data_IF_733387525996
#
_entry.id   IF_733387525996
#
_cell.length_a   1.000
_cell.length_b   1.000
_cell.length_c   1.000
_cell.angle_alpha   90.00
_cell.angle_beta   90.00
_cell.angle_gamma   90.00
#
_symmetry.space_group_name_H-M   'P 1'
#
loop_
_entity.id
_entity.type
_entity.pdbx_description
1 polymer ?
#
# COMPACT_ATOMS: atom_id res chain seq x y z
N UNK A 1 -14.13 -19.18 4.89
CA UNK A 1 -12.77 -19.86 4.73
C UNK A 1 -11.87 -19.26 5.53
N UNK A 2 -10.61 -19.53 6.08
CA UNK A 2 -9.61 -19.11 6.86
C UNK A 2 -8.94 -18.30 6.43
N UNK A 3 -8.36 -17.38 6.70
CA UNK A 3 -7.29 -16.49 6.38
C UNK A 3 -5.70 -17.40 7.01
N UNK A 4 -4.88 -17.10 5.79
CA UNK A 4 -3.34 -17.38 6.36
C UNK A 4 -2.59 -16.50 6.66
N UNK A 5 -1.89 -16.81 7.52
CA UNK A 5 -0.54 -15.72 7.03
C UNK A 5 0.34 -16.02 6.17
N UNK A 6 0.79 -15.07 5.33
CA UNK A 6 1.63 -15.12 4.39
C UNK A 6 2.93 -14.31 4.51
N UNK A 7 4.19 -14.69 4.21
CA UNK A 7 5.52 -13.38 3.87
C UNK A 7 5.57 -13.38 2.68
N UNK A 8 6.01 -12.30 2.18
CA UNK A 8 6.35 -11.94 0.47
C UNK A 8 7.93 -11.16 1.38
N UNK A 9 8.57 -11.06 0.07
CA UNK A 9 9.63 -9.77 -0.44
C UNK A 9 8.71 -8.97 -1.28
N UNK A 10 8.02 -7.66 -1.30
CA UNK A 10 7.64 -6.71 -2.54
C UNK A 10 8.81 -5.78 -2.37
N UNK A 11 8.90 -5.56 -3.78
CA UNK A 11 9.94 -4.25 -4.05
C UNK A 11 10.78 -4.18 -3.16
N UNK A 12 11.78 -5.37 -2.70
CA UNK A 12 12.68 -5.39 -2.35
C UNK A 12 12.10 -5.54 -0.60
N UNK A 13 11.38 -5.02 0.39
CA UNK A 13 10.97 -4.84 1.13
C UNK A 13 9.93 -6.45 1.64
N UNK A 14 9.73 -6.81 2.92
CA UNK A 14 9.84 -8.12 3.48
C UNK A 14 8.11 -7.63 4.17
N UNK A 15 6.98 -7.96 3.45
CA UNK A 15 5.48 -7.51 3.92
C UNK A 15 5.11 -8.98 4.85
N UNK A 16 3.85 -8.72 5.13
CA UNK A 16 3.84 -10.09 6.09
C UNK A 16 2.30 -9.32 6.00
N UNK A 17 1.29 -10.67 5.97
CA UNK A 17 -0.39 -10.43 6.08
C UNK A 17 -1.25 -11.68 5.50
N UNK A 18 -2.70 -11.34 5.93
CA UNK A 18 -3.33 -12.62 6.00
C UNK A 18 -4.13 -12.54 4.45
N UNK A 19 -3.62 -13.31 4.18
CA UNK A 19 -4.51 -14.05 2.47
C UNK A 19 -5.59 -15.27 2.93
N UNK A 20 -7.04 -15.23 2.51
CA UNK A 20 -7.94 -17.06 1.79
C UNK A 20 -6.55 -17.50 0.56
N UNK A 21 -7.14 -18.88 0.91
CA UNK A 21 -6.36 -19.16 0.09
C UNK A 21 -7.06 -19.16 -1.39
N UNK A 22 -8.50 -18.25 -1.64
CA UNK A 22 -9.07 -18.23 -2.99
C UNK A 22 -8.27 -16.30 -3.20
N UNK A 23 -7.49 -15.97 -2.71
CA UNK A 23 -7.37 -14.99 -2.83
C UNK A 23 -5.80 -14.50 -3.76
N UNK A 24 -6.10 -13.65 -4.73
CA UNK A 24 -5.23 -13.46 -6.25
C UNK A 24 -3.74 -12.84 -5.51
N UNK A 25 -2.80 -13.14 -6.45
CA UNK A 25 -1.96 -12.29 -5.80
C UNK A 25 -2.02 -11.22 -6.02
N UNK A 26 -2.42 -10.53 -7.49
CA UNK A 26 -2.81 -9.35 -7.46
C UNK A 26 -4.11 -8.58 -6.92
N UNK A 27 -4.96 -9.28 -6.03
CA UNK A 27 -5.98 -8.77 -5.18
C UNK A 27 -5.20 -8.21 -4.00
N UNK A 28 -4.09 -9.30 -3.58
CA UNK A 28 -3.16 -9.05 -2.57
C UNK A 28 -2.76 -7.52 -2.42
N UNK A 29 -1.43 -7.70 -3.54
CA UNK A 29 -0.63 -6.65 -4.32
C UNK A 29 -1.86 -5.25 -4.06
N UNK A 30 -2.81 -4.92 -4.66
CA UNK A 30 -3.96 -3.90 -4.59
C UNK A 30 -4.31 -3.62 -3.36
N UNK A 31 -4.76 -4.56 -2.92
CA UNK A 31 -5.86 -4.64 -1.72
C UNK A 31 -4.55 -3.89 -0.64
N UNK A 32 -4.08 -5.11 0.27
CA UNK A 32 -3.90 -4.66 1.42
C UNK A 32 -2.53 -4.03 1.13
N UNK A 33 -1.58 -4.00 -0.20
CA UNK A 33 -0.31 -3.62 -0.02
C UNK A 33 -0.50 -2.19 -0.76
N UNK A 34 -1.74 -1.77 -1.44
CA UNK A 34 -1.70 -0.64 -2.13
C UNK A 34 -0.49 -0.42 -3.07
N UNK A 35 -0.27 -1.58 -3.77
CA UNK A 35 0.28 -1.26 -5.42
C UNK A 35 -0.40 -1.53 -6.35
N UNK A 36 -1.46 -0.53 -6.63
CA UNK A 36 -2.20 -0.40 -7.55
C UNK A 36 -1.78 -0.24 -8.87
N UNK A 37 -0.58 -0.09 -9.75
CA UNK A 37 0.30 -0.59 -10.87
C UNK A 37 -0.57 -1.80 -10.91
N UNK A 38 -0.39 -2.43 -10.41
CA UNK A 38 -1.04 -4.15 -11.10
C UNK A 38 -2.19 -3.83 -11.28
N UNK A 39 -2.78 -3.90 -12.91
CA UNK A 39 -3.70 -3.60 -13.06
C UNK A 39 -4.89 -4.78 -13.30
N UNK A 40 -6.03 -5.06 -13.10
CA UNK A 40 -7.18 -6.06 -13.62
C UNK A 40 -7.95 -6.17 -14.30
N UNK A 41 -7.34 -6.51 -15.83
CA UNK A 41 -8.51 -6.26 -16.63
C UNK A 41 -8.86 -7.36 -17.66
N UNK A 42 -8.67 -8.54 -16.50
CA UNK A 42 -9.94 -9.81 -17.75
C UNK A 42 -9.71 -11.02 -16.77
N UNK A 43 -8.89 -10.64 -15.67
CA UNK A 43 -8.89 -11.81 -14.63
C UNK A 43 -9.21 -13.33 -14.53
N UNK A 44 -8.75 -13.51 -15.90
CA UNK A 44 -8.36 -15.19 -16.83
C UNK A 44 -7.28 -15.34 -17.31
N UNK A 45 -6.05 -14.19 -17.39
CA UNK A 45 -4.64 -14.58 -17.83
C UNK A 45 -4.51 -13.50 -18.85
N UNK A 46 -5.65 -13.39 -19.83
CA UNK A 46 -5.43 -13.21 -21.32
C UNK A 46 -4.88 -11.81 -21.34
N UNK A 47 -5.27 -10.87 -20.81
CA UNK A 47 -4.53 -8.91 -21.06
C UNK A 47 -3.40 -9.04 -20.90
N UNK A 48 -2.93 -9.81 -19.58
CA UNK A 48 -1.29 -8.65 -19.26
C UNK A 48 -1.35 -8.04 -18.29
N UNK A 49 -2.56 -7.25 -18.48
CA UNK A 49 -2.30 -6.04 -17.36
C UNK A 49 -1.39 -6.70 -15.97
N UNK A 50 -1.97 -7.77 -15.38
CA UNK A 50 -1.44 -7.94 -14.02
C UNK A 50 -0.20 -8.68 -13.88
N UNK A 51 0.57 -7.78 -15.16
CA UNK A 51 2.36 -8.75 -15.09
C UNK A 51 2.94 -8.25 -13.77
N UNK A 52 3.20 -9.18 -13.48
CA UNK A 52 4.45 -8.94 -12.21
C UNK A 52 5.66 -9.97 -12.39
N UNK A 53 6.73 -9.48 -11.82
CA UNK A 53 8.03 -9.99 -11.58
C UNK A 53 7.42 -11.28 -10.13
N UNK A 54 7.85 -12.46 -10.54
CA UNK A 54 7.58 -13.50 -9.31
C UNK A 54 8.84 -14.60 -9.37
N UNK A 55 9.86 -14.28 -8.39
CA UNK A 55 11.30 -14.82 -8.36
C UNK A 55 11.79 -14.57 -9.72
N UNK A 56 11.92 -13.05 -10.21
CA UNK A 56 12.37 -12.27 -11.30
C UNK A 56 11.82 -12.76 -12.73
N UNK A 57 10.86 -13.84 -12.70
CA UNK A 57 9.60 -14.01 -13.65
C UNK A 57 8.45 -13.16 -13.77
N UNK A 58 8.56 -13.09 -15.21
CA UNK A 58 6.79 -12.27 -15.41
C UNK A 58 6.13 -13.77 -15.32
N UNK A 59 5.19 -12.80 -14.62
CA UNK A 59 3.43 -14.14 -14.89
C UNK A 59 2.46 -13.18 -14.08
N UNK A 60 1.30 -13.87 -14.46
CA UNK A 60 0.10 -13.59 -14.28
C UNK A 60 -0.45 -13.53 -12.60
N UNK A 61 -0.34 -12.63 -12.21
CA UNK A 61 -0.91 -12.03 -10.54
C UNK A 61 -2.27 -12.42 -10.50
N UNK A 62 -3.03 -12.48 -11.36
CA UNK A 62 -4.80 -12.86 -11.02
C UNK A 62 -4.83 -13.99 -11.30
N UNK A 63 -3.86 -15.11 -12.14
CA UNK A 63 -3.89 -16.74 -11.71
C UNK A 63 -2.81 -17.39 -10.70
N UNK A 64 -2.35 -16.37 -10.31
CA UNK A 64 -1.87 -16.99 -8.88
C UNK A 64 -2.56 -16.34 -7.75
N UNK A 65 -1.81 -17.47 -6.61
CA UNK A 65 -3.02 -17.00 -5.32
C UNK A 65 -1.74 -16.67 -4.78
N UNK A 66 -2.33 -15.42 -3.88
CA UNK A 66 -1.40 -14.93 -2.57
C UNK A 66 -0.52 -16.20 -1.47
N UNK A 67 -1.27 -17.50 -1.46
CA UNK A 67 -0.62 -18.26 -0.08
C UNK A 67 0.53 -18.91 -1.24
N UNK A 68 0.14 -19.08 -2.42
CA UNK A 68 1.22 -19.50 -3.18
C UNK A 68 2.61 -19.15 -2.98
N UNK A 69 2.48 -17.90 -3.19
CA UNK A 69 3.83 -17.02 -3.00
C UNK A 69 4.39 -17.19 -1.97
N UNK A 70 4.08 -17.53 -0.81
CA UNK A 70 4.63 -17.06 0.81
C UNK A 70 6.05 -17.54 0.87
N UNK A 71 6.91 -16.32 0.81
CA UNK A 71 8.57 -16.82 1.10
C UNK A 71 9.09 -16.29 -0.21
N UNK A 72 8.17 -16.29 -1.65
CA UNK A 72 8.69 -15.91 -3.12
C UNK A 72 8.83 -14.20 -3.01
N UNK A 73 9.89 -13.45 -4.00
CA UNK A 73 10.36 -12.31 -4.48
C UNK A 73 9.43 -11.81 -5.11
N UNK A 74 8.17 -10.50 -4.97
CA UNK A 74 7.25 -10.23 -5.98
C UNK A 74 7.68 -8.71 -6.40
N UNK A 75 8.03 -8.46 -7.47
CA UNK A 75 8.21 -6.93 -7.99
C UNK A 75 7.14 -6.64 -9.11
N UNK A 76 6.70 -5.27 -8.61
CA UNK A 76 5.62 -4.60 -9.62
C UNK A 76 6.13 -3.17 -10.09
N UNK A 77 5.30 -2.44 -11.07
CA UNK A 77 5.95 -1.47 -11.68
C UNK A 77 6.31 -0.10 -10.84
N UNK A 78 6.08 -0.63 -9.67
CA UNK A 78 5.92 0.86 -8.23
C UNK A 78 7.73 0.34 -8.17
N UNK A 79 8.18 -1.22 -7.87
CA UNK A 79 9.54 -1.24 -7.42
C UNK A 79 10.48 -0.95 -7.99
N UNK A 80 10.61 -0.40 -9.77
CA UNK A 80 11.44 -0.25 -10.52
C UNK A 80 12.56 1.05 -10.37
N UNK A 81 12.32 1.38 -9.55
CA UNK A 81 13.45 3.27 -9.79
C UNK A 81 14.63 2.82 -9.70
N UNK A 82 15.10 1.57 -8.93
CA UNK A 82 16.75 1.50 -9.60
C UNK A 82 17.23 0.87 -10.47
N UNK A 83 15.95 0.40 -11.25
CA UNK A 83 16.34 -0.51 -12.64
C UNK A 83 16.52 0.19 -14.08
N UNK A 84 18.16 0.91 -14.45
CA UNK A 84 18.37 1.31 -15.34
C UNK A 84 17.64 0.84 -16.71
N UNK A 85 17.60 -0.42 -16.77
CA UNK A 85 16.53 -0.65 -18.09
C UNK A 85 15.27 -0.15 -17.74
N UNK A 86 14.61 0.01 -16.80
CA UNK A 86 13.33 -0.11 -16.83
C UNK A 86 13.24 1.69 -16.95
N UNK A 87 14.53 2.46 -16.38
CA UNK A 87 14.72 4.10 -16.46
C UNK A 87 14.57 4.18 -18.26
N UNK A 88 15.50 3.39 -18.68
CA UNK A 88 15.95 3.59 -20.21
C UNK A 88 14.02 3.23 -21.42
N UNK A 89 13.69 2.07 -20.63
CA UNK A 89 12.47 2.20 -21.01
C UNK A 89 11.38 2.66 -21.03
N UNK A 90 11.04 3.89 -19.71
CA UNK A 90 10.41 4.61 -19.44
C UNK A 90 10.50 5.95 -20.68
N UNK A 91 11.56 6.25 -20.66
CA UNK A 91 12.47 7.41 -21.83
C UNK A 91 11.77 6.97 -23.03
N UNK A 92 11.99 5.76 -23.42
CA UNK A 92 11.93 4.93 -24.54
C UNK A 92 10.44 5.00 -25.28
N UNK A 93 9.51 4.34 -24.03
CA UNK A 93 8.04 4.47 -24.31
C UNK A 93 7.17 5.62 -24.51
N UNK A 94 8.10 6.95 -23.41
CA UNK A 94 7.57 8.35 -24.05
C UNK A 94 7.42 8.96 -25.04
N UNK A 95 9.12 9.02 -25.60
CA UNK A 95 9.59 9.02 -27.05
C UNK A 95 8.85 8.55 -28.25
N UNK A 96 8.42 7.06 -28.09
CA UNK A 96 7.40 6.15 -29.33
C UNK A 96 6.34 6.41 -29.14
N UNK A 97 5.82 7.72 -27.97
CA UNK A 97 4.17 7.14 -27.44
C UNK A 97 3.70 5.67 -27.55
N UNK A 98 4.50 5.10 -26.84
CA UNK A 98 4.01 3.72 -26.72
C UNK A 98 3.25 3.61 -25.84
N UNK A 99 2.37 4.32 -24.90
CA UNK A 99 1.03 4.51 -24.24
C UNK A 99 0.06 5.83 -24.88
N UNK A 100 -1.19 5.71 -24.32
CA UNK A 100 -1.93 6.21 -24.12
C UNK A 100 -3.09 6.18 -23.09
N UNK A 101 -4.00 5.79 -22.97
CA UNK A 101 -5.10 5.20 -21.48
C UNK A 101 -4.03 5.06 -20.34
N UNK A 102 -2.70 4.61 -20.31
CA UNK A 102 -1.91 3.65 -19.61
C UNK A 102 -2.47 2.31 -19.00
N UNK A 103 -2.97 2.02 -19.09
CA UNK A 103 -4.01 0.55 -18.31
C UNK A 103 -3.12 -0.26 -19.09
N UNK A 104 -2.61 -0.81 -19.93
CA UNK A 104 -1.68 -2.01 -19.72
C UNK A 104 -0.06 -1.51 -19.79
N UNK A 105 -0.21 -0.22 -19.67
CA UNK A 105 1.65 -0.04 -19.70
C UNK A 105 2.33 -0.56 -18.07
N UNK A 106 2.23 -0.93 -17.02
CA UNK A 106 2.53 -1.42 -15.92
C UNK A 106 2.70 -2.72 -16.26
N UNK A 107 2.17 -3.56 -17.11
CA UNK A 107 2.32 -5.32 -17.58
C UNK A 107 3.01 -5.13 -18.75
N UNK A 108 3.13 -3.93 -19.06
CA UNK A 108 3.78 -4.00 -20.67
C UNK A 108 4.74 -3.96 -20.53
N UNK A 109 5.75 -2.98 -19.68
CA UNK A 109 7.09 -2.59 -18.81
C UNK A 109 7.88 -3.52 -18.58
N UNK A 110 7.00 -4.45 -17.35
CA UNK A 110 7.21 -5.89 -16.83
C UNK A 110 8.04 -6.64 -17.92
N UNK A 111 7.19 -6.59 -18.99
CA UNK A 111 7.40 -8.16 -19.84
C UNK A 111 8.18 -6.94 -20.68
N UNK A 112 8.45 -5.55 -21.11
CA UNK A 112 9.56 -5.30 -21.59
C UNK A 112 10.63 -5.77 -21.47
N UNK A 113 11.05 -5.25 -19.94
CA UNK A 113 12.24 -5.19 -19.13
C UNK A 113 12.87 -6.89 -19.15
N UNK A 114 11.87 -7.83 -19.20
CA UNK A 114 12.20 -9.08 -19.14
C UNK A 114 12.66 -9.40 -20.59
N UNK A 115 12.33 -9.18 -21.79
CA UNK A 115 12.35 -9.15 -23.02
C UNK A 115 14.02 -8.61 -23.53
N UNK A 116 14.00 -7.29 -23.02
CA UNK A 116 15.12 -6.70 -23.07
C UNK A 116 16.76 -7.05 -22.16
N UNK A 117 16.29 -7.58 -21.05
CA UNK A 117 17.85 -8.15 -20.08
C UNK A 117 17.46 -9.99 -20.70
N UNK A 118 16.63 -10.23 -20.83
CA UNK A 118 16.82 -11.76 -21.27
C UNK A 118 17.19 -12.52 -22.83
N UNK A 119 16.58 -11.71 -23.44
CA UNK A 119 17.01 -11.59 -25.19
C UNK A 119 18.25 -10.26 -25.29
N UNK A 120 18.69 -9.61 -24.79
CA UNK A 120 19.40 -8.72 -25.49
C UNK A 120 18.83 -7.92 -26.86
N UNK A 121 19.83 -7.80 -27.94
CA UNK A 121 19.77 -7.28 -29.31
C UNK A 121 19.01 -8.15 -29.55
N UNK A 122 17.35 -7.68 -29.93
CA UNK A 122 16.44 -8.76 -30.61
C UNK A 122 15.63 -8.38 -31.68
N UNK A 123 15.54 -8.70 -32.53
CA UNK A 123 14.68 -8.66 -33.78
C UNK A 123 13.09 -8.18 -32.90
N UNK A 124 12.19 -7.05 -34.18
CA UNK A 124 10.81 -6.89 -33.75
C UNK A 124 9.91 -7.79 -34.01
N UNK A 125 9.87 -9.36 -34.98
CA UNK A 125 9.67 -10.02 -34.76
C UNK A 125 8.98 -10.62 -33.81
N UNK A 126 10.85 -10.67 -33.02
CA UNK A 126 10.42 -11.65 -31.58
C UNK A 126 9.82 -11.19 -30.58
N UNK A 127 10.20 -9.77 -30.40
CA UNK A 127 9.40 -8.58 -29.70
C UNK A 127 7.93 -8.50 -29.69
N UNK A 128 6.98 -8.99 -31.27
CA UNK A 128 5.94 -8.99 -30.67
C UNK A 128 5.46 -10.47 -30.43
N UNK A 129 6.20 -11.18 -30.84
CA UNK A 129 6.02 -12.95 -30.18
C UNK A 129 5.95 -12.73 -28.60
N UNK A 130 6.91 -12.07 -28.39
CA UNK A 130 7.24 -12.07 -26.62
C UNK A 130 6.18 -11.34 -26.00
N UNK A 131 5.89 -10.47 -26.85
CA UNK A 131 4.84 -9.86 -26.36
C UNK A 131 2.96 -9.86 -26.46
N UNK A 132 3.21 -11.19 -27.13
CA UNK A 132 1.47 -11.69 -27.40
C UNK A 132 0.85 -11.98 -26.40
N UNK A 133 1.40 -12.22 -25.26
CA UNK A 133 1.00 -12.29 -23.60
C UNK A 133 0.07 -10.90 -23.23
N UNK A 134 0.77 -9.58 -23.59
CA UNK A 134 -0.06 -8.29 -23.06
C UNK A 134 -0.67 -7.79 -23.79
N UNK A 135 -1.82 -7.66 -24.18
CA UNK A 135 -3.15 -6.79 -24.81
C UNK A 135 -3.17 -5.68 -24.81
N UNK A 136 -2.89 -4.87 -25.40
CA UNK A 136 -3.34 -2.92 -25.92
C UNK A 136 -4.41 -2.89 -26.58
N UNK A 137 -5.27 -1.97 -26.61
CA UNK A 137 -6.59 -1.42 -27.38
C UNK A 137 -5.90 -0.36 -27.94
N UNK A 138 -5.38 0.70 -27.35
CA UNK A 138 -4.76 2.08 -27.56
C UNK A 138 -3.76 2.02 -28.74
N UNK A 139 -2.66 1.41 -28.63
CA UNK A 139 -1.40 2.01 -29.53
C UNK A 139 -1.19 1.11 -30.57
N UNK A 140 -2.18 0.12 -31.14
CA UNK A 140 -1.64 -1.17 -32.17
C UNK A 140 -0.31 -1.23 -32.31
N UNK A 141 0.69 -1.48 -30.80
CA UNK A 141 1.71 -2.04 -30.49
C UNK A 141 2.64 -1.26 -31.31
N UNK A 142 2.94 -0.69 -32.10
CA UNK A 142 3.66 0.05 -32.77
C UNK A 142 4.81 0.57 -32.35
N UNK A 143 4.59 1.70 -31.27
CA UNK A 143 5.49 2.19 -30.23
C UNK A 143 6.05 1.66 -29.42
N UNK A 144 4.85 0.53 -28.96
CA UNK A 144 5.65 -0.41 -27.77
C UNK A 144 7.01 -0.86 -28.21
N UNK A 145 6.50 -1.76 -29.86
CA UNK A 145 7.56 -2.60 -30.12
C UNK A 145 8.98 -1.85 -30.70
N UNK A 146 8.65 -0.45 -31.01
CA UNK A 146 9.79 0.21 -31.37
C UNK A 146 10.47 1.23 -30.30
N UNK A 147 9.32 1.16 -29.36
CA UNK A 147 10.62 1.32 -27.85
C UNK A 147 11.76 0.55 -26.89
N UNK A 148 10.66 -0.94 -27.43
CA UNK A 148 11.67 -2.03 -26.65
C UNK A 148 12.71 -2.14 -27.43
N UNK A 149 12.41 -2.18 -28.89
CA UNK A 149 13.99 -2.21 -30.01
C UNK A 149 15.15 -1.32 -29.78
N UNK A 150 14.60 0.15 -29.81
CA UNK A 150 15.12 0.95 -29.34
C UNK A 150 16.46 0.52 -27.60
N UNK A 151 15.47 0.11 -26.49
CA UNK A 151 16.37 0.14 -25.70
C UNK A 151 17.45 -1.46 -25.61
N UNK A 152 16.49 -2.16 -26.41
CA UNK A 152 17.42 -3.75 -26.32
C UNK A 152 18.77 -3.66 -27.86
N UNK A 153 18.93 -2.48 -28.30
CA UNK A 153 19.89 -2.39 -29.63
C UNK A 153 21.20 -2.59 -28.46
N UNK A 154 22.49 -3.18 -29.03
CA UNK A 154 23.38 -3.33 -28.55
C UNK A 154 23.52 -3.86 -27.09
N UNK A 155 22.55 -3.91 -26.59
CA UNK A 155 22.41 -4.72 -25.25
C UNK A 155 23.07 -6.62 -25.29
N UNK A 156 23.81 -7.19 -24.34
CA UNK A 156 23.65 -8.82 -24.28
C UNK A 156 22.33 -9.31 -23.59
N UNK A 157 22.28 -10.24 -24.23
CA UNK A 157 21.69 -11.23 -23.52
C UNK A 157 22.24 -11.63 -21.63
N UNK A 158 21.87 -11.56 -20.81
CA UNK A 158 21.79 -11.77 -19.29
C UNK A 158 21.11 -13.43 -19.81
N UNK A 159 21.78 -14.56 -19.66
CA UNK A 159 21.28 -15.61 -19.20
C UNK A 159 20.39 -15.86 -17.59
N UNK A 160 19.25 -16.25 -17.48
CA UNK A 160 18.25 -16.14 -16.51
C UNK A 160 18.74 -17.61 -15.58
N UNK A 161 19.09 -17.50 -14.95
CA UNK A 161 19.26 -19.08 -14.33
C UNK A 161 17.55 -19.22 -13.68
N UNK A 162 17.08 -19.84 -14.44
CA UNK A 162 15.57 -20.52 -14.55
C UNK A 162 16.35 -22.14 -13.43
N UNK A 163 16.63 -22.15 -11.83
CA UNK A 163 16.15 -22.94 -10.88
C UNK A 163 15.24 -23.65 -10.74
N UNK A 164 14.47 -24.34 -11.77
CA UNK A 164 12.93 -24.89 -11.52
C UNK A 164 12.97 -26.12 -10.57
N UNK A 165 14.50 -27.01 -10.30
CA UNK A 165 14.50 -27.60 -9.25
C UNK A 165 14.27 -26.75 -7.68
N UNK A 166 14.79 -25.86 -7.51
CA UNK A 166 14.76 -24.70 -6.28
C UNK A 166 12.71 -24.89 -6.26
N UNK A 167 12.05 -24.87 -6.93
CA UNK A 167 10.70 -24.71 -6.95
C UNK A 167 10.13 -25.95 -5.79
N UNK A 168 10.45 -26.95 -6.45
CA UNK A 168 9.83 -28.38 -6.23
C UNK A 168 10.03 -28.96 -4.69
N UNK A 169 11.66 -28.47 -4.02
CA UNK A 169 12.17 -28.69 -2.87
C UNK A 169 11.32 -27.91 -1.61
N UNK A 170 10.91 -26.69 -2.18
CA UNK A 170 10.28 -25.56 -1.10
C UNK A 170 8.39 -25.92 -1.40
N UNK A 171 7.95 -26.88 -2.61
CA UNK A 171 6.77 -27.82 -2.68
C UNK A 171 6.90 -28.74 -2.01
N UNK A 172 7.90 -29.05 -1.00
CA UNK A 172 7.20 -30.52 -0.04
C UNK A 172 5.99 -29.25 0.49
N UNK A 173 5.05 -29.88 0.02
CA UNK A 173 3.59 -29.60 1.04
C UNK A 173 4.46 -29.35 2.84
N UNK A 174 4.70 -28.15 3.32
CA UNK A 174 4.89 -27.64 4.72
C UNK A 174 3.26 -28.16 4.57
N UNK A 175 2.73 -29.07 5.32
CA UNK A 175 1.76 -29.35 6.49
C UNK A 175 2.48 -28.16 6.78
N UNK A 176 1.81 -26.89 7.14
CA UNK A 176 1.68 -25.89 7.96
C UNK A 176 0.65 -27.25 8.79
N UNK A 177 1.49 -27.83 10.00
CA UNK A 177 1.44 -27.88 11.18
C UNK A 177 0.49 -26.52 11.74
N UNK A 178 -0.92 -26.33 11.47
CA UNK A 178 -1.33 -25.47 12.04
C UNK A 178 -1.07 -25.35 13.16
N UNK A 179 0.04 -24.72 13.69
CA UNK A 179 0.18 -23.93 15.24
C UNK A 179 -0.65 -23.72 15.56
N UNK A 180 -1.09 -24.51 16.91
CA UNK A 180 -2.32 -24.87 17.43
C UNK A 180 -2.53 -23.51 17.88
N UNK A 181 -3.67 -23.58 16.98
CA UNK A 181 -4.60 -21.85 16.99
C UNK A 181 -4.87 -21.84 18.68
N UNK A 182 -3.95 -21.05 18.88
CA UNK A 182 -4.49 -20.18 20.12
C UNK A 182 -5.76 -19.38 19.95
N UNK A 183 -6.45 -20.29 20.08
CA UNK A 183 -7.92 -19.49 20.12
C UNK A 183 -7.83 -18.34 20.85
N UNK A 184 -6.95 -17.36 20.70
CA UNK A 184 -6.90 -15.91 20.77
C UNK A 184 -8.89 -15.60 20.16
N UNK A 185 -9.85 -16.16 21.26
CA UNK A 185 -11.57 -15.79 21.44
C UNK A 185 -11.32 -14.47 20.82
N UNK A 186 -12.06 -14.49 19.38
CA UNK A 186 -12.21 -12.88 18.75
C UNK A 186 -13.34 -12.45 20.35
N UNK A 187 -12.67 -11.45 20.88
CA UNK A 187 -13.37 -10.80 21.72
C UNK A 187 -14.64 -10.48 21.47
N UNK A 188 -16.12 -10.87 22.07
CA UNK A 188 -17.22 -10.99 21.79
C UNK A 188 -17.84 -9.51 21.10
N UNK A 189 -17.24 -8.50 21.85
CA UNK A 189 -18.02 -6.97 21.42
C UNK A 189 -17.15 -6.43 19.74
N UNK A 190 -16.54 -7.21 19.03
CA UNK A 190 -15.96 -6.64 17.65
C UNK A 190 -16.42 -7.21 16.75
N UNK A 191 -17.61 -6.96 16.24
CA UNK A 191 -18.67 -7.21 15.44
C UNK A 191 -19.38 -5.67 14.80
N UNK A 192 -18.36 -5.36 14.44
CA UNK A 192 -19.33 -4.41 13.11
C UNK A 192 -19.14 -4.77 11.59
N UNK A 193 -19.75 -5.93 11.42
CA UNK A 193 -20.13 -6.80 10.44
C UNK A 193 -21.15 -5.86 9.69
N UNK A 194 -22.10 -5.22 10.47
CA UNK A 194 -23.12 -4.68 9.90
C UNK A 194 -22.63 -3.02 9.47
N UNK A 195 -22.53 -2.83 8.42
CA UNK A 195 -22.28 -0.98 7.72
C UNK A 195 -24.01 -0.57 7.61
N UNK A 196 -24.80 -0.07 8.78
CA UNK A 196 -25.77 0.22 8.66
C UNK A 196 -25.78 1.94 8.81
N UNK A 197 -26.34 2.40 8.24
CA UNK A 197 -26.40 3.95 9.41
C UNK A 197 -25.44 4.75 8.79
N UNK A 198 -24.46 4.85 7.56
CA UNK A 198 -23.63 6.00 6.77
C UNK A 198 -22.03 6.13 7.16
N UNK A 199 -21.86 4.77 8.14
CA UNK A 199 -20.64 4.75 8.54
C UNK A 199 -19.58 3.96 7.77
N UNK A 200 -18.82 4.45 7.91
CA UNK A 200 -17.36 3.47 6.91
C UNK A 200 -16.52 2.50 7.91
N UNK A 201 -16.38 1.64 7.77
CA UNK A 201 -15.51 0.57 8.86
C UNK A 201 -14.18 0.55 7.90
N UNK A 202 -13.12 -0.03 8.95
CA UNK A 202 -11.78 -0.13 8.53
C UNK A 202 -10.91 -1.04 9.45
N UNK A 203 -10.49 -2.56 8.56
CA UNK A 203 -9.54 -3.10 9.38
C UNK A 203 -8.55 -3.21 9.35
N UNK A 204 -7.44 -3.16 10.06
CA UNK A 204 -6.33 -3.14 10.05
C UNK A 204 -5.39 -3.98 10.75
N UNK A 205 -3.77 -4.52 10.87
CA UNK A 205 -3.11 -5.14 11.19
C UNK A 205 -1.77 -4.60 11.65
N UNK A 206 -1.54 -4.35 13.01
CA UNK A 206 0.20 -3.43 13.02
C UNK A 206 1.13 -4.75 13.73
N UNK A 207 1.84 -5.25 13.34
CA UNK A 207 3.28 -5.70 13.74
C UNK A 207 4.26 -4.71 14.67
N UNK A 208 3.88 -4.91 15.92
CA UNK A 208 5.40 -4.56 16.66
C UNK A 208 6.55 -5.41 17.61
N UNK A 209 7.24 -5.38 17.04
CA UNK A 209 9.07 -5.86 17.73
C UNK A 209 8.95 -5.65 19.12
N UNK A 210 8.40 -5.63 20.17
CA UNK A 210 7.97 -5.90 21.91
C UNK A 210 7.11 -6.84 22.09
N UNK A 211 7.45 -7.38 23.49
CA UNK A 211 6.39 -8.35 24.01
C UNK A 211 5.02 -7.53 24.35
N UNK A 212 3.86 -8.55 24.43
CA UNK A 212 2.45 -7.69 24.42
C UNK A 212 2.29 -7.32 25.43
N UNK A 213 2.80 -7.47 26.93
CA UNK A 213 2.62 -6.86 27.80
C UNK A 213 3.04 -5.51 27.95
N UNK A 214 4.07 -5.16 27.21
CA UNK A 214 4.72 -4.20 26.82
C UNK A 214 4.19 -2.78 26.23
N UNK A 215 3.92 -3.94 24.52
CA UNK A 215 2.70 -3.00 23.92
C UNK A 215 1.41 -2.71 24.87
N UNK A 216 0.37 -3.23 25.21
CA UNK A 216 -0.48 -3.32 26.26
C UNK A 216 -0.04 -1.86 27.18
N UNK A 217 0.82 -2.68 27.64
CA UNK A 217 1.31 -0.74 28.84
C UNK A 217 1.13 0.59 28.41
N UNK A 218 1.91 0.72 27.22
CA UNK A 218 1.55 1.46 26.65
C UNK A 218 0.46 2.29 25.57
N UNK A 219 0.14 1.59 25.82
CA UNK A 219 -1.37 1.47 24.62
C UNK A 219 -2.42 2.09 25.97
N UNK A 220 -2.31 2.00 27.26
CA UNK A 220 -3.02 2.36 27.95
C UNK A 220 -2.38 3.57 28.94
N UNK A 221 -1.76 4.53 28.19
CA UNK A 221 -1.05 5.45 28.68
C UNK A 221 -1.70 6.68 27.35
N UNK A 222 -2.84 7.25 27.01
CA UNK A 222 -3.33 8.39 26.60
C UNK A 222 -2.43 9.07 25.48
N UNK A 223 -1.77 9.89 26.73
CA UNK A 223 -0.60 10.72 26.20
C UNK A 223 0.43 10.25 25.73
N UNK A 224 1.07 9.17 25.56
CA UNK A 224 1.70 8.64 25.10
C UNK A 224 1.25 7.83 23.88
N UNK A 225 0.54 7.39 23.61
CA UNK A 225 -1.06 7.02 22.45
C UNK A 225 -0.70 7.73 21.82
N UNK A 226 -0.99 9.12 22.08
CA UNK A 226 -1.23 10.40 21.44
C UNK A 226 -0.22 10.59 20.78
N UNK A 227 1.03 10.89 21.04
CA UNK A 227 2.49 11.43 20.58
C UNK A 227 2.77 10.52 19.45
N UNK A 228 2.12 9.26 19.47
CA UNK A 228 2.37 8.30 18.42
C UNK A 228 1.63 8.73 17.01
N UNK A 229 0.73 9.20 17.05
CA UNK A 229 -0.51 9.66 16.27
C UNK A 229 -0.07 11.04 15.72
N UNK A 230 0.43 10.72 14.60
CA UNK A 230 0.45 12.06 13.88
C UNK A 230 -0.69 13.26 14.07
N UNK A 231 -0.34 14.34 14.05
CA UNK A 231 -1.35 15.70 14.66
C UNK A 231 -1.98 15.81 15.38
N UNK A 232 -2.19 14.13 16.04
CA UNK A 232 -2.88 14.39 17.53
C UNK A 232 -2.52 14.95 18.47
N UNK A 233 -3.15 15.75 19.48
CA UNK A 233 -2.60 16.48 20.59
C UNK A 233 -3.37 16.23 21.60
N UNK A 234 -3.55 16.18 22.94
CA UNK A 234 -3.92 16.03 24.25
C UNK A 234 -4.20 17.01 25.21
N UNK A 235 -5.26 17.48 25.27
CA UNK A 235 -5.38 18.75 26.00
C UNK A 235 -5.84 18.28 27.37
N UNK A 236 -7.11 17.30 27.54
CA UNK A 236 -6.77 17.23 29.33
C UNK A 236 -7.27 15.56 28.91
N UNK A 237 -7.10 14.54 29.99
CA UNK A 237 -7.21 13.70 30.28
C UNK A 237 -7.77 13.47 31.87
N UNK A 238 -8.93 13.53 32.23
CA UNK A 238 -9.92 12.83 33.33
C UNK A 238 -10.55 11.32 33.22
N UNK A 239 -9.98 10.51 33.81
CA UNK A 239 -10.40 8.97 33.82
C UNK A 239 -10.55 8.46 32.21
N UNK A 240 -11.75 8.18 32.13
CA UNK A 240 -12.12 7.94 30.44
C UNK A 240 -12.07 8.67 29.58
N UNK A 241 -12.33 10.09 29.80
CA UNK A 241 -12.57 10.84 29.61
C UNK A 241 -10.95 11.94 28.30
N UNK A 242 -10.98 11.85 27.39
CA UNK A 242 -9.80 12.54 26.58
C UNK A 242 -10.24 13.70 25.77
N UNK A 243 -10.25 14.77 26.00
CA UNK A 243 -10.28 16.32 25.40
C UNK A 243 -9.07 16.22 24.31
N UNK A 244 -9.03 16.60 22.72
CA UNK A 244 -8.04 17.15 22.22
C UNK A 244 -8.39 17.34 20.95
N UNK A 245 -7.62 16.97 19.77
CA UNK A 245 -7.35 17.65 18.30
C UNK A 245 -6.62 17.22 17.33
N UNK A 246 -6.89 16.53 16.99
CA UNK A 246 -6.55 15.99 15.32
C UNK A 246 -6.27 17.16 13.50
N UNK A 247 -5.17 17.14 13.86
CA UNK A 247 -4.54 17.87 12.68
C UNK A 247 -4.45 16.71 11.53
N UNK A 248 -5.29 16.61 10.40
CA UNK A 248 -4.77 15.71 8.96
C UNK A 248 -4.34 16.46 7.95
N UNK A 249 -3.96 16.26 7.13
CA UNK A 249 -3.10 17.12 6.00
C UNK A 249 -3.50 15.56 5.28
N UNK A 250 -4.36 16.20 3.82
CA UNK A 250 -4.18 14.99 2.75
C UNK A 250 -4.22 15.93 1.32
N UNK A 251 -3.06 15.95 1.00
CA UNK A 251 -3.33 16.67 -0.25
C UNK A 251 -3.21 18.60 -0.45
N UNK A 252 -3.70 18.96 -1.18
CA UNK A 252 -4.25 20.42 -0.40
C UNK A 252 -5.40 20.37 0.03
N UNK A 253 -5.81 19.56 1.18
CA UNK A 253 -7.08 19.19 1.70
C UNK A 253 -6.76 19.60 3.35
N UNK A 254 -6.68 20.48 3.96
CA UNK A 254 -6.30 19.97 5.91
C UNK A 254 -7.55 20.55 6.26
N UNK A 255 -7.62 19.57 7.64
CA UNK A 255 -8.59 19.74 8.42
C UNK A 255 -8.38 19.57 9.84
N UNK A 256 -8.83 20.07 10.62
CA UNK A 256 -8.40 20.07 12.17
C UNK A 256 -9.70 19.90 12.68
N UNK A 257 -9.64 18.67 13.67
CA UNK A 257 -10.93 18.54 14.49
C UNK A 257 -10.67 18.51 15.74
N UNK A 258 -11.37 19.33 16.64
CA UNK A 258 -11.31 19.67 17.99
C UNK A 258 -12.57 18.85 18.41
N UNK A 259 -12.32 17.88 19.26
CA UNK A 259 -12.98 17.00 19.93
C UNK A 259 -12.82 16.34 21.65
N UNK A 260 -13.99 15.48 22.00
CA UNK A 260 -13.83 14.92 22.96
C UNK A 260 -13.87 13.58 22.66
N UNK A 261 -13.17 12.11 23.64
CA UNK A 261 -12.94 10.86 23.37
C UNK A 261 -13.45 10.15 24.75
N UNK A 262 -13.88 8.73 24.49
CA UNK A 262 -13.58 8.15 26.00
C UNK A 262 -13.44 6.74 25.29
N UNK A 263 -12.42 5.94 26.12
CA UNK A 263 -11.12 5.05 26.36
C UNK A 263 -11.71 4.01 27.53
N UNK A 264 -11.81 3.11 26.65
CA UNK A 264 -12.54 1.63 27.65
C UNK A 264 -11.59 0.78 27.23
N UNK A 265 -11.26 -0.12 28.62
CA UNK A 265 -10.39 -1.00 28.45
C UNK A 265 -10.60 -2.40 29.55
N UNK A 266 -10.20 -3.55 28.56
CA UNK A 266 -10.61 -4.70 29.42
C UNK A 266 -8.96 -5.18 29.29
N UNK A 267 -8.68 -5.45 30.49
CA UNK A 267 -7.00 -5.71 31.39
C UNK A 267 -7.19 -7.65 30.85
N UNK A 268 -8.04 -8.06 31.07
CA UNK A 268 -7.52 -9.71 31.15
C UNK A 268 -7.92 -10.23 29.42
N UNK A 269 -9.09 -9.43 28.71
CA UNK A 269 -8.68 -9.87 27.23
C UNK A 269 -7.55 -8.82 26.24
N UNK A 270 -6.82 -8.31 26.81
CA UNK A 270 -6.19 -6.95 25.78
C UNK A 270 -6.55 -6.52 24.63
N UNK A 271 -8.28 -6.16 25.42
CA UNK A 271 -8.71 -5.33 24.56
C UNK A 271 -9.51 -3.60 24.88
N UNK A 272 -9.53 -3.14 23.75
CA UNK A 272 -9.72 -1.42 24.54
C UNK A 272 -10.90 -1.43 22.89
N UNK A 273 -11.67 -0.01 23.36
CA UNK A 273 -12.24 1.16 22.24
C UNK A 273 -12.25 2.23 22.76
N UNK A 274 -12.12 3.29 21.82
CA UNK A 274 -12.14 4.60 22.16
C UNK A 274 -13.33 4.79 21.06
N UNK A 275 -13.87 5.56 21.46
CA UNK A 275 -14.81 6.72 20.71
C UNK A 275 -14.93 7.99 20.96
N UNK A 276 -14.81 8.49 19.75
CA UNK A 276 -14.53 10.01 19.68
C UNK A 276 -15.49 10.75 18.94
N UNK A 277 -15.88 12.03 19.36
CA UNK A 277 -16.44 12.73 18.23
C UNK A 277 -15.47 14.50 17.99
N UNK A 278 -15.37 14.86 16.91
CA UNK A 278 -14.72 16.25 16.63
C UNK A 278 -15.34 16.84 15.43
N UNK A 279 -15.27 18.44 15.65
CA UNK A 279 -15.73 19.28 14.46
C UNK A 279 -14.46 20.17 13.82
N UNK A 280 -14.16 20.37 12.46
CA UNK A 280 -13.58 20.99 12.04
C UNK A 280 -14.30 22.45 12.13
N UNK A 281 -14.01 23.14 12.64
CA UNK A 281 -14.77 25.04 12.77
C UNK A 281 -14.45 25.56 11.28
N UNK A 282 -13.15 25.38 10.69
CA UNK A 282 -12.82 26.15 9.41
C UNK A 282 -13.70 25.51 8.13
N UNK A 283 -13.95 24.10 7.89
CA UNK A 283 -13.68 23.39 7.00
C UNK A 283 -14.98 22.66 6.83
N UNK A 284 -15.94 23.46 8.21
CA UNK A 284 -17.49 22.79 8.32
C UNK A 284 -18.16 21.25 8.10
N UNK A 285 -17.02 20.34 8.39
CA UNK A 285 -17.21 19.07 8.29
C UNK A 285 -17.19 18.61 9.98
N UNK A 286 -17.31 17.06 10.29
CA UNK A 286 -17.40 16.98 11.56
C UNK A 286 -17.40 15.18 11.24
N UNK A 287 -16.73 14.17 12.62
CA UNK A 287 -16.24 13.19 12.19
C UNK A 287 -16.38 12.65 13.73
N UNK A 288 -17.24 11.52 13.79
CA UNK A 288 -17.77 10.47 14.69
C UNK A 288 -16.84 9.11 14.52
N UNK A 289 -16.62 8.87 15.06
CA UNK A 289 -15.35 7.60 15.12
C UNK A 289 -15.19 6.89 16.71
N UNK A 290 -14.93 5.50 16.14
CA UNK A 290 -14.87 4.30 17.22
C UNK A 290 -13.57 3.67 16.88
N UNK A 291 -12.89 2.91 17.47
CA UNK A 291 -11.88 2.24 17.27
C UNK A 291 -11.62 1.37 18.31
N UNK A 292 -11.59 0.16 17.74
CA UNK A 292 -11.61 -0.74 18.73
C UNK A 292 -10.50 -1.98 18.34
N UNK A 293 -9.46 -2.06 19.74
CA UNK A 293 -8.25 -2.87 19.30
C UNK A 293 -8.23 -4.23 20.13
N UNK A 294 -7.24 -4.93 19.48
CA UNK A 294 -6.58 -6.24 20.58
C UNK A 294 -5.25 -6.31 20.45
N UNK A 295 -4.45 -6.64 21.69
CA UNK A 295 -3.29 -6.91 21.70
C UNK A 295 -3.17 -8.47 21.70
N UNK A 296 -2.20 -9.01 20.82
CA UNK A 296 -2.27 -10.48 20.42
C UNK A 296 -0.62 -10.98 20.68
N UNK A 297 -0.41 -11.49 21.22
CA UNK A 297 1.00 -12.00 21.47
C UNK A 297 1.38 -12.31 20.09
N UNK A 298 2.60 -12.85 19.08
CA UNK A 298 2.96 -12.97 18.40
C UNK A 298 4.64 -13.44 18.36
N UNK A 299 5.16 -14.73 18.57
CA UNK A 299 6.48 -14.74 19.36
C UNK A 299 7.11 -14.25 19.93
N UNK A 300 8.04 -13.50 19.81
CA UNK A 300 9.14 -12.50 20.61
C UNK A 300 8.18 -10.93 20.24
N UNK A 301 7.22 -10.93 19.50
CA UNK A 301 6.65 -9.34 19.10
C UNK A 301 4.96 -9.62 19.25
N UNK A 302 4.61 -8.93 18.73
CA UNK A 302 2.78 -8.17 19.01
C UNK A 302 2.60 -7.98 17.71
N UNK A 303 0.92 -8.69 17.48
CA UNK A 303 -0.14 -7.97 16.59
C UNK A 303 -1.02 -7.43 17.33
N UNK A 304 -0.80 -6.02 16.90
CA UNK A 304 -2.34 -5.00 17.71
C UNK A 304 -3.29 -4.78 16.30
N UNK A 305 -4.69 -5.57 16.76
CA UNK A 305 -5.32 -5.77 15.41
C UNK A 305 -6.07 -4.50 15.32
N UNK A 306 -6.25 -3.95 14.71
CA UNK A 306 -7.37 -2.55 14.92
C UNK A 306 -8.05 -2.41 13.75
N UNK A 307 -9.59 -1.85 14.12
CA UNK A 307 -11.07 -1.82 13.96
C UNK A 307 -10.85 -0.54 14.18
N UNK A 308 -11.59 0.01 12.98
CA UNK A 308 -11.80 2.32 12.75
C UNK A 308 -13.32 2.10 12.24
N UNK A 309 -14.44 2.53 12.94
CA UNK A 309 -15.61 2.85 12.32
C UNK A 309 -15.48 4.18 12.43
N UNK A 310 -16.09 4.84 11.40
CA UNK A 310 -16.13 6.24 11.08
C UNK A 310 -17.11 6.52 10.55
N UNK A 311 -17.89 8.18 11.00
CA UNK A 311 -19.07 8.53 10.17
C UNK A 311 -18.26 10.42 10.14
N UNK A 312 -18.37 11.09 8.28
CA UNK A 312 -18.22 12.06 8.43
C UNK A 312 -18.97 12.95 8.02
N UNK A 313 -19.19 14.18 8.02
CA UNK A 313 -20.22 14.75 7.62
C UNK A 313 -20.04 16.48 7.23
N UNK A 314 -20.76 16.88 6.54
CA UNK A 314 -19.91 17.89 5.77
C UNK A 314 -19.18 18.08 4.43
N UNK A 315 -18.74 18.89 4.35
CA UNK A 315 -17.69 19.13 2.84
C UNK A 315 -17.12 17.68 2.74
N UNK A 316 -16.50 17.45 3.76
CA UNK A 316 -15.62 15.79 3.79
C UNK A 316 -16.09 14.42 3.55
N UNK A 317 -17.41 14.56 3.49
CA UNK A 317 -18.55 13.62 3.83
C UNK A 317 -18.11 12.95 2.31
N UNK A 318 -17.83 13.35 1.18
CA UNK A 318 -17.80 13.02 -0.01
C UNK A 318 -16.45 12.13 -0.08
N UNK A 319 -15.42 11.88 0.67
CA UNK A 319 -14.08 11.20 0.46
C UNK A 319 -14.41 10.16 1.62
N UNK A 320 -15.54 9.81 2.26
CA UNK A 320 -15.73 9.00 3.57
C UNK A 320 -15.71 7.59 2.87
N UNK A 321 -16.09 7.38 1.81
CA UNK A 321 -15.81 5.72 1.39
C UNK A 321 -14.85 6.26 -0.07
N UNK A 322 -13.64 6.80 0.16
CA UNK A 322 -13.29 6.59 -1.35
C UNK A 322 -11.94 6.06 -1.19
N UNK A 323 -11.37 5.22 -1.72
CA UNK A 323 -9.99 4.48 -1.62
C UNK A 323 -8.60 5.21 -0.91
N UNK A 324 -8.80 6.92 -1.02
CA UNK A 324 -8.11 7.59 -0.54
C UNK A 324 -7.79 7.87 1.08
N UNK A 325 -9.06 7.23 1.45
CA UNK A 325 -9.69 7.53 2.65
C UNK A 325 -8.91 6.18 3.37
N UNK A 326 -9.27 4.90 2.91
CA UNK A 326 -8.32 3.58 3.18
C UNK A 326 -6.55 3.69 3.11
N UNK A 327 -6.14 4.78 2.09
CA UNK A 327 -4.48 4.88 2.47
C UNK A 327 -4.36 5.72 2.79
N UNK A 328 -5.53 6.89 3.45
CA UNK A 328 -4.67 8.01 4.57
C UNK A 328 -4.62 7.37 5.66
N UNK A 329 -6.27 6.38 6.06
CA UNK A 329 -5.73 5.25 7.50
C UNK A 329 -4.61 4.70 7.21
N UNK A 330 -4.82 3.83 6.44
CA UNK A 330 -3.59 3.01 5.75
C UNK A 330 -1.73 3.84 6.68
N UNK A 331 -2.02 5.15 5.85
CA UNK A 331 -0.38 5.56 6.67
C UNK A 331 -0.34 6.39 7.50
N UNK A 332 -1.75 6.80 8.35
CA UNK A 332 -1.85 6.91 9.59
C UNK A 332 -1.20 5.80 10.66
N UNK A 333 -1.50 4.53 10.50
CA UNK A 333 -1.69 3.22 11.18
C UNK A 333 -0.42 2.70 10.79
N UNK A 334 0.40 3.12 9.69
CA UNK A 334 2.08 2.69 9.64
C UNK A 334 2.79 3.68 10.65
N UNK A 335 2.56 4.70 10.38
CA UNK A 335 3.38 6.10 11.17
C UNK A 335 3.50 5.43 12.55
N UNK A 336 2.03 5.05 12.75
CA UNK A 336 1.36 5.65 14.36
C UNK A 336 2.59 3.78 15.17
N UNK A 337 2.90 2.94 13.92
CA UNK A 337 3.46 1.55 14.31
C UNK A 337 4.77 1.94 14.44
N UNK A 338 4.91 2.52 13.59
CA UNK A 338 6.91 3.38 13.57
C UNK A 338 6.99 3.88 14.85
N UNK A 339 6.04 4.95 15.16
CA UNK A 339 6.49 6.18 16.67
C UNK A 339 6.20 5.28 17.67
N UNK A 340 5.35 3.95 17.41
CA UNK A 340 5.23 2.72 18.47
C UNK A 340 6.94 2.08 19.28
N UNK A 341 6.88 1.94 18.16
CA UNK A 341 8.26 1.08 17.83
C UNK A 341 9.32 1.80 18.36
N UNK A 342 9.70 2.98 17.79
CA UNK A 342 10.55 3.65 18.16
C UNK A 342 10.37 4.34 19.62
N UNK A 343 9.05 4.42 20.47
CA UNK A 343 8.55 4.61 21.93
C UNK A 343 9.38 3.32 22.40
N UNK A 344 9.20 2.27 22.14
CA UNK A 344 9.31 0.64 22.72
C UNK A 344 10.45 0.57 22.85
N UNK A 345 11.29 1.24 21.83
CA UNK A 345 12.98 0.62 21.88
C UNK A 345 13.62 1.69 22.45
N UNK A 346 13.26 2.78 22.03
CA UNK A 346 14.30 4.21 22.88
C UNK A 346 15.02 4.72 21.51
N UNK A 347 14.22 4.15 20.36
CA UNK A 347 15.10 4.99 18.91
C UNK A 347 14.10 6.32 18.50
N UNK A 348 15.02 7.22 17.85
CA UNK A 348 14.24 8.07 17.01
C UNK A 348 13.16 8.09 16.71
N UNK A 349 11.51 8.46 16.91
CA UNK A 349 10.95 8.32 15.86
C UNK A 349 10.13 8.87 14.29
N UNK A 350 9.74 8.21 13.81
CA UNK A 350 9.32 8.89 12.35
C UNK A 350 8.44 9.83 12.32
N UNK A 351 9.50 11.03 12.05
CA UNK A 351 8.49 11.95 11.46
C UNK A 351 7.84 12.22 10.33
N UNK A 352 6.49 12.53 10.13
CA UNK A 352 6.15 12.20 8.75
C UNK A 352 6.98 13.06 7.34
N UNK A 353 7.24 12.17 6.53
CA UNK A 353 7.79 12.70 5.40
C UNK A 353 7.00 14.02 5.03
N UNK A 354 7.29 15.44 5.24
CA UNK A 354 6.85 16.47 4.44
C UNK A 354 6.99 16.42 3.62
N UNK A 355 5.96 15.95 2.47
CA UNK A 355 5.97 16.61 1.48
C UNK A 355 6.15 18.09 1.11
N UNK A 356 7.14 18.79 1.22
CA UNK A 356 7.52 19.92 1.08
C UNK A 356 7.00 20.17 -0.66
N UNK A 357 5.80 20.17 -0.88
CA UNK A 357 6.06 21.05 -2.33
C UNK A 357 5.93 22.27 -1.96
N UNK A 358 6.43 22.95 -1.53
CA UNK A 358 6.29 24.37 -0.77
C UNK A 358 5.64 24.89 -2.04
N UNK A 359 4.54 25.99 -1.38
CA UNK A 359 3.69 26.89 -2.55
C UNK A 359 4.20 27.72 -3.29
N UNK A 360 6.07 27.91 -2.89
CA UNK A 360 6.79 28.66 -3.51
C UNK A 360 7.30 27.29 -5.42
N UNK A 361 7.22 26.36 -4.95
CA UNK A 361 7.51 25.09 -5.93
C UNK A 361 6.44 25.42 -7.06
N UNK A 362 5.30 25.33 -6.68
CA UNK A 362 3.97 25.35 -7.31
C UNK A 362 3.87 26.37 -8.31
N UNK A 363 4.35 27.74 -7.55
CA UNK A 363 4.21 29.15 -8.33
C UNK A 363 4.99 29.47 -8.76
N UNK A 364 6.49 28.85 -8.93
CA UNK A 364 7.32 28.83 -10.03
C UNK A 364 7.14 27.98 -10.76
N UNK A 365 6.71 26.96 -10.69
CA UNK A 365 6.53 26.59 -12.31
C UNK A 365 5.23 27.14 -12.66
N UNK A 366 4.05 27.26 -12.43
CA UNK A 366 3.20 28.39 -13.08
C UNK A 366 3.61 29.74 -13.77
N UNK A 367 4.84 30.44 -12.87
CA UNK A 367 5.26 31.53 -13.41
C UNK A 367 6.13 31.45 -14.26
N UNK A 368 7.00 30.17 -14.38
CA UNK A 368 7.76 29.62 -15.63
C UNK A 368 6.92 29.23 -16.97
N UNK A 369 5.88 28.34 -16.91
CA UNK A 369 4.82 28.34 -17.71
C UNK A 369 4.80 29.47 -18.51
N UNK A 370 4.04 30.61 -17.47
CA UNK A 370 3.93 32.16 -17.84
C UNK A 370 4.68 32.79 -18.47
N UNK A 371 5.59 33.09 -17.99
CA UNK A 371 6.74 33.54 -18.73
C UNK A 371 7.67 32.95 -20.02
N UNK A 372 7.53 31.98 -20.17
CA UNK A 372 7.81 30.97 -21.34
C UNK A 372 6.76 30.97 -22.33
N UNK A 373 5.87 30.95 -22.10
CA UNK A 373 4.46 31.77 -23.07
C UNK A 373 4.44 33.03 -22.86
N UNK A 374 4.95 34.03 -22.61
CA UNK A 374 4.88 35.25 -22.72
C UNK A 374 5.92 35.90 -23.36
N UNK A 375 6.69 34.87 -23.62
CA UNK A 375 8.54 34.81 -24.43
C UNK A 375 7.78 34.79 -25.82
N UNK A 376 7.16 33.51 -26.05
CA UNK A 376 7.04 33.16 -27.29
C UNK A 376 5.66 34.11 -28.00
N UNK A 377 4.98 34.64 -27.21
CA UNK A 377 4.13 35.86 -27.40
C UNK A 377 4.72 37.63 -27.85
N UNK A 378 5.83 37.34 -27.21
CA UNK A 378 6.38 38.96 -27.35
C UNK A 378 7.91 38.90 -28.07
N UNK A 379 8.45 38.19 -28.31
CA UNK A 379 9.01 37.66 -29.37
C UNK A 379 10.17 38.53 -29.94
N UNK A 380 11.39 38.28 -28.65
CA UNK A 380 13.13 38.27 -29.14
C UNK A 380 13.81 37.77 -27.79
#
# INVERSE_FOLDING_TARGET
>A
MTAHPIELTVNGRRVSGMAEPRTHLAEFLRGPLGLTGTHLGCEQGVCGACTVLIDGKPQRSCLTFAVSCNGDEIRTVEGFDDDPVMTELREAFSAHHALQCGYCTPGMLVTARDIVTRLGDVDEETIRRELSGNICRCTGYVGIVGAIRQVAAGKTAVAQNWNFEARHDAVAAKTVEAAPAAEAAKPASMDFSTAGDGFSVLKQQVTVPAPADQVWAVLGDIRRMAACLPGASVDTVEGDRVTGSLTISFGPIKASFAGEGEVARDESARTGTVKGRGRDAKGGSSATGEIAYAVLPQGEGTIIDVTVRYKLTGPLAQFGRSALVTDFARRMTDLFAANLTAMLTGTPGAEPARSELSFLTVASMMLGALRDRLKALIGR
#
